data_IF_977927983090
#
_entry.id   IF_977927983090
#
_cell.length_a   1.000
_cell.length_b   1.000
_cell.length_c   1.000
_cell.angle_alpha   90.00
_cell.angle_beta   90.00
_cell.angle_gamma   90.00
#
_symmetry.space_group_name_H-M   'P 1'
#
loop_
_entity.id
_entity.type
_entity.pdbx_description
1 polymer ?
#
# COMPACT_ATOMS: atom_id res chain seq x y z
N UNK A 1 17.33 25.12 -7.98
CA UNK A 1 17.20 24.80 -6.41
C UNK A 1 16.52 23.15 -6.29
N UNK A 2 16.93 21.96 -6.13
CA UNK A 2 16.66 20.72 -5.72
C UNK A 2 15.71 21.03 -4.56
N UNK A 3 14.17 21.42 -4.55
CA UNK A 3 13.42 20.79 -4.11
C UNK A 3 13.78 20.12 -2.71
N UNK A 4 14.43 19.82 -1.90
CA UNK A 4 14.56 18.58 -0.57
C UNK A 4 13.04 18.02 -0.49
N UNK A 5 13.12 17.02 -1.70
CA UNK A 5 11.42 16.37 -1.22
C UNK A 5 12.12 14.47 -1.51
N UNK A 6 12.45 14.66 -0.13
CA UNK A 6 12.85 12.83 0.52
C UNK A 6 12.64 12.63 2.01
N UNK A 7 13.42 11.70 2.05
CA UNK A 7 13.37 10.38 3.50
C UNK A 7 14.25 10.02 3.76
N UNK A 8 14.92 10.68 5.01
CA UNK A 8 16.25 9.66 5.69
C UNK A 8 15.59 9.13 5.94
N UNK A 9 16.21 7.60 6.20
CA UNK A 9 15.91 6.10 6.73
C UNK A 9 17.20 5.86 7.12
N UNK A 10 17.09 6.07 8.80
CA UNK A 10 17.87 5.46 9.75
C UNK A 10 17.67 3.74 10.06
N UNK A 11 18.69 2.94 9.82
CA UNK A 11 18.88 1.94 10.14
C UNK A 11 19.41 1.52 11.61
N UNK A 12 19.29 0.54 12.34
CA UNK A 12 19.96 0.12 14.04
C UNK A 12 21.28 -0.55 12.96
N UNK A 13 22.10 -0.65 14.32
CA UNK A 13 23.21 -1.25 13.86
C UNK A 13 22.97 -2.45 13.52
N UNK A 14 22.86 -3.11 14.21
CA UNK A 14 21.95 -4.84 13.81
C UNK A 14 21.73 -4.86 12.62
N UNK A 15 21.36 -3.95 12.32
CA UNK A 15 20.45 -3.96 10.93
C UNK A 15 21.66 -3.76 9.93
N UNK A 16 22.83 -3.13 10.09
CA UNK A 16 23.69 -2.97 8.88
C UNK A 16 24.79 -3.99 9.17
N UNK A 17 25.03 -4.86 10.24
CA UNK A 17 25.64 -5.35 10.17
C UNK A 17 24.96 -7.04 9.79
N UNK A 18 23.90 -6.74 9.79
CA UNK A 18 22.65 -7.80 9.44
C UNK A 18 22.62 -7.91 7.60
N UNK A 19 22.57 -6.51 7.15
CA UNK A 19 22.95 -6.20 5.41
C UNK A 19 24.40 -6.13 4.90
N UNK A 20 24.94 -6.34 5.56
CA UNK A 20 26.54 -6.08 5.36
C UNK A 20 26.80 -5.15 4.42
N UNK A 21 27.55 -5.69 3.40
CA UNK A 21 28.19 -4.79 2.37
C UNK A 21 26.93 -4.38 1.19
N UNK A 22 25.90 -5.28 1.46
CA UNK A 22 24.91 -4.82 0.02
C UNK A 22 24.05 -3.12 0.62
N UNK A 23 23.78 -2.63 1.93
CA UNK A 23 23.67 -1.40 1.75
C UNK A 23 23.82 -0.41 1.94
N UNK A 24 25.72 -0.50 2.01
CA UNK A 24 26.93 0.49 2.04
C UNK A 24 26.69 1.06 0.90
N UNK A 25 26.23 0.66 0.07
CA UNK A 25 26.48 1.81 -1.97
C UNK A 25 25.29 2.73 -1.55
N UNK A 26 24.11 2.49 -0.64
CA UNK A 26 23.13 3.43 -0.25
C UNK A 26 23.26 4.05 1.01
N UNK A 27 24.29 3.82 1.65
CA UNK A 27 24.52 4.68 3.05
C UNK A 27 25.07 6.08 2.70
N UNK A 28 24.55 7.17 3.00
CA UNK A 28 24.85 8.41 3.13
C UNK A 28 25.07 8.82 4.75
N UNK A 29 26.81 9.26 4.99
CA UNK A 29 27.39 9.86 6.39
C UNK A 29 26.68 11.08 6.60
N UNK A 30 26.53 11.81 7.31
CA UNK A 30 25.32 12.70 7.66
C UNK A 30 25.62 12.92 9.29
N UNK A 31 25.58 14.28 9.89
CA UNK A 31 25.74 14.51 11.61
C UNK A 31 25.39 13.91 12.49
N UNK A 32 23.69 13.28 11.74
CA UNK A 32 23.00 12.39 12.41
C UNK A 32 23.13 10.84 12.58
N UNK A 33 24.40 10.59 12.14
CA UNK A 33 25.05 9.23 11.31
C UNK A 33 24.57 9.04 9.72
N UNK A 34 24.80 7.22 9.59
CA UNK A 34 24.49 7.01 8.36
C UNK A 34 23.43 6.47 8.37
N UNK A 35 22.61 7.13 7.44
CA UNK A 35 21.77 6.68 6.60
C UNK A 35 21.07 6.62 5.08
N UNK A 36 19.57 6.15 4.66
CA UNK A 36 19.55 6.14 3.21
C UNK A 36 18.62 7.45 2.93
N UNK A 37 19.23 7.29 1.72
CA UNK A 37 17.71 8.82 1.14
C UNK A 37 17.44 8.25 0.27
N UNK A 38 15.87 8.29 0.36
CA UNK A 38 14.57 7.65 -0.45
C UNK A 38 13.98 8.82 -0.96
N UNK A 39 13.54 9.07 -2.25
CA UNK A 39 12.57 9.94 -2.62
C UNK A 39 10.97 9.15 -2.01
N UNK A 40 10.64 8.14 -2.23
CA UNK A 40 9.52 7.83 -1.61
C UNK A 40 9.27 6.57 -0.70
N UNK A 41 9.10 5.97 0.34
CA UNK A 41 8.72 5.03 1.02
C UNK A 41 7.14 4.54 0.82
N UNK A 42 6.96 3.17 1.30
CA UNK A 42 6.07 2.46 1.37
C UNK A 42 5.98 2.00 3.01
N UNK A 43 5.11 1.54 4.11
CA UNK A 43 5.23 1.03 5.25
C UNK A 43 3.59 0.01 5.37
N UNK A 44 3.23 0.17 4.24
CA UNK A 44 2.03 -1.16 4.56
C UNK A 44 2.08 -2.65 4.77
N UNK A 45 3.36 -2.94 4.33
CA UNK A 45 3.85 -4.38 4.21
C UNK A 45 4.43 -4.63 5.68
N UNK A 46 5.19 -5.93 5.37
CA UNK A 46 6.17 -6.20 6.63
C UNK A 46 7.24 -6.08 6.34
N UNK A 47 7.95 -5.36 5.10
CA UNK A 47 8.79 -4.73 4.61
C UNK A 47 8.66 -3.06 4.46
N UNK A 48 9.13 -2.66 4.41
CA UNK A 48 9.16 -1.24 4.22
C UNK A 48 9.71 -1.18 2.82
N UNK A 49 9.39 -0.25 1.45
CA UNK A 49 9.75 -0.13 0.25
C UNK A 49 9.98 0.86 0.15
N UNK A 50 11.59 1.12 -0.14
CA UNK A 50 11.76 2.47 -0.73
C UNK A 50 12.33 3.04 -1.55
N UNK A 51 12.12 4.15 -2.68
CA UNK A 51 12.57 4.43 -3.58
C UNK A 51 13.58 5.04 -3.82
N UNK A 52 14.59 4.87 -4.10
CA UNK A 52 15.84 5.52 -4.25
C UNK A 52 16.53 6.04 -5.60
N UNK A 53 16.35 7.66 -5.88
CA UNK A 53 17.44 8.00 -7.20
C UNK A 53 18.70 8.34 -7.28
N UNK A 54 19.16 7.49 -8.14
CA UNK A 54 21.05 7.44 -8.48
C UNK A 54 21.27 7.56 -9.62
N UNK A 55 22.37 8.21 -9.98
CA UNK A 55 22.90 8.55 -11.28
C UNK A 55 24.26 7.20 -11.64
N UNK A 56 24.18 6.31 -12.59
CA UNK A 56 25.13 5.59 -12.93
C UNK A 56 26.22 6.65 -13.01
N UNK A 57 27.26 5.84 -13.53
CA UNK A 57 28.42 6.59 -14.05
C UNK A 57 28.45 7.13 -14.95
N UNK A 58 28.08 6.56 -15.83
CA UNK A 58 27.53 7.20 -17.16
C UNK A 58 26.69 8.57 -17.54
N UNK A 59 26.22 9.33 -15.79
CA UNK A 59 24.86 10.13 -15.61
C UNK A 59 23.69 10.71 -16.17
N UNK A 60 23.30 8.64 -15.98
CA UNK A 60 22.40 8.45 -16.56
C UNK A 60 21.21 8.05 -15.42
N UNK A 61 20.19 9.26 -14.72
CA UNK A 61 19.60 8.46 -13.77
C UNK A 61 18.69 7.55 -13.66
N UNK A 62 18.64 6.68 -12.91
CA UNK A 62 18.57 5.21 -12.16
C UNK A 62 17.68 4.90 -11.10
N UNK A 63 16.14 5.02 -10.85
CA UNK A 63 15.94 4.51 -10.16
C UNK A 63 15.65 2.94 -9.71
N UNK A 64 15.62 2.67 -7.95
CA UNK A 64 15.61 1.55 -7.33
C UNK A 64 14.18 1.11 -6.84
N UNK A 65 14.42 0.40 -5.92
CA UNK A 65 13.31 0.15 -5.35
C UNK A 65 14.37 -0.85 -4.07
N UNK A 66 14.34 -0.46 -3.08
CA UNK A 66 14.88 -1.19 -1.89
C UNK A 66 13.89 -1.51 -0.67
N UNK A 67 14.08 -2.77 -0.40
CA UNK A 67 13.17 -3.28 0.30
C UNK A 67 13.73 -3.48 1.80
N UNK A 68 13.31 -3.32 2.88
CA UNK A 68 13.98 -3.41 4.08
C UNK A 68 13.19 -3.73 5.23
N UNK A 69 13.31 -5.07 6.03
CA UNK A 69 11.79 -5.14 6.87
C UNK A 69 12.17 -4.08 8.08
N UNK A 70 10.77 -3.89 8.19
CA UNK A 70 10.38 -2.95 9.33
C UNK A 70 10.99 -2.71 10.73
N UNK A 71 11.42 -4.28 11.15
CA UNK A 71 12.18 -4.70 12.25
C UNK A 71 13.67 -3.90 12.01
N UNK A 72 14.26 -3.74 11.14
CA UNK A 72 15.52 -2.64 10.97
C UNK A 72 15.66 -1.37 11.02
N UNK A 73 14.36 -0.81 10.70
CA UNK A 73 14.31 0.93 10.25
C UNK A 73 14.42 1.27 11.63
N UNK A 74 15.34 1.98 12.13
CA UNK A 74 15.30 2.89 13.80
C UNK A 74 14.05 3.75 13.53
N UNK A 75 14.10 4.45 12.55
CA UNK A 75 14.01 6.00 12.08
C UNK A 75 13.81 6.56 11.00
N UNK A 76 12.49 7.59 10.35
CA UNK A 76 12.06 7.89 9.01
C UNK A 76 12.01 9.29 9.30
N UNK A 77 12.81 9.70 8.39
CA UNK A 77 12.85 11.38 8.71
C UNK A 77 11.90 12.22 7.14
N UNK A 78 10.80 12.31 7.21
CA UNK A 78 10.99 13.06 5.93
C UNK A 78 11.45 14.94 6.05
N UNK A 79 12.32 15.14 4.84
CA UNK A 79 12.53 16.42 4.47
C UNK A 79 11.42 16.65 3.12
N UNK A 80 10.45 17.56 3.30
CA UNK A 80 9.68 17.84 2.59
C UNK A 80 9.29 19.32 3.09
N UNK A 81 9.17 20.84 2.21
CA UNK A 81 9.16 21.57 2.34
C UNK A 81 8.06 22.46 2.32
N UNK A 82 6.60 21.63 2.02
CA UNK A 82 5.78 21.68 1.52
C UNK A 82 4.64 20.91 2.01
N UNK A 83 3.31 21.53 2.73
CA UNK A 83 2.67 21.24 3.59
C UNK A 83 2.33 19.85 4.00
N UNK A 84 2.18 18.69 3.03
CA UNK A 84 1.48 17.41 2.86
C UNK A 84 2.51 16.75 3.67
N UNK A 85 2.86 16.49 5.11
CA UNK A 85 3.57 15.59 5.96
C UNK A 85 2.61 14.62 6.28
N UNK A 86 3.18 13.25 6.42
CA UNK A 86 2.82 12.02 7.25
C UNK A 86 2.07 11.49 6.32
N UNK A 87 2.43 10.25 7.11
CA UNK A 87 1.27 8.57 6.31
C UNK A 87 -0.31 8.59 5.93
N UNK A 88 -0.50 9.73 5.15
CA UNK A 88 -1.25 10.03 4.67
C UNK A 88 -1.84 9.25 3.75
N UNK A 89 -3.17 8.55 3.57
CA UNK A 89 -3.85 8.03 2.39
C UNK A 89 -3.02 8.54 0.85
N UNK A 90 -2.53 7.53 0.59
CA UNK A 90 -2.14 7.85 -1.12
C UNK A 90 -3.52 8.33 -1.86
N UNK A 91 -3.22 9.65 -2.39
CA UNK A 91 -3.99 9.53 -3.79
C UNK A 91 -3.76 8.47 -4.62
N UNK A 92 -4.76 8.08 -5.13
CA UNK A 92 -5.10 6.91 -6.12
C UNK A 92 -4.23 6.88 -7.18
N UNK A 93 -2.82 6.62 -7.64
CA UNK A 93 -2.27 6.65 -8.58
C UNK A 93 -3.00 5.64 -9.44
N UNK A 94 -3.84 6.64 -10.30
CA UNK A 94 -4.59 5.61 -11.47
C UNK A 94 -3.71 5.07 -12.47
N UNK A 95 -3.72 3.51 -11.38
CA UNK A 95 -3.24 2.33 -12.72
C UNK A 95 -3.29 2.66 -14.03
N UNK A 96 -2.15 2.52 -14.84
CA UNK A 96 -2.51 2.79 -16.24
C UNK A 96 -3.68 1.17 -16.70
N UNK A 97 -4.59 0.98 -17.01
CA UNK A 97 -5.52 0.75 -17.07
C UNK A 97 -5.23 0.29 -18.80
N UNK A 98 -4.65 -0.87 -19.25
CA UNK A 98 -4.27 -1.42 -20.37
C UNK A 98 -6.08 -0.91 -21.44
N UNK A 99 -5.37 0.00 -22.16
CA UNK A 99 -6.70 0.03 -23.38
C UNK A 99 -6.91 -1.51 -24.46
N UNK A 100 -7.90 -1.93 -23.21
CA UNK A 100 -8.46 -2.93 -23.89
C UNK A 100 -9.97 -2.36 -25.10
N UNK A 101 -9.33 -2.82 -26.28
CA UNK A 101 -10.36 -2.19 -26.92
C UNK A 101 -11.95 -2.85 -27.38
N UNK A 102 -12.87 -1.65 -26.92
CA UNK A 102 -14.34 -2.18 -26.64
C UNK A 102 -14.73 -2.59 -27.81
N UNK A 103 -15.41 -4.32 -27.69
CA UNK A 103 -15.34 -5.17 -28.89
C UNK A 103 -16.95 -4.78 -28.97
N UNK A 104 -17.57 -3.78 -29.83
CA UNK A 104 -19.06 -3.29 -29.65
C UNK A 104 -19.62 -4.65 -29.94
N UNK A 105 -20.28 -5.00 -29.63
CA UNK A 105 -21.44 -6.06 -29.93
C UNK A 105 -22.46 -5.40 -30.15
N UNK A 106 -23.24 -5.39 -31.55
CA UNK A 106 -24.37 -5.11 -32.20
C UNK A 106 -25.90 -5.47 -31.50
N UNK A 107 -26.87 -4.48 -31.11
CA UNK A 107 -27.54 -4.87 -29.99
C UNK A 107 -28.36 -5.69 -30.84
N UNK A 108 -29.10 -6.93 -30.94
CA UNK A 108 -30.30 -7.35 -31.08
C UNK A 108 -31.73 -6.80 -30.86
N UNK A 109 -32.84 -6.49 -31.19
CA UNK A 109 -34.35 -5.76 -30.83
C UNK A 109 -34.76 -6.72 -30.18
N UNK A 110 -35.46 -6.33 -29.05
CA UNK A 110 -36.41 -7.37 -28.23
C UNK A 110 -37.88 -7.47 -29.15
N UNK A 111 -38.83 -8.93 -28.29
CA UNK A 111 -39.69 -8.78 -28.63
C UNK A 111 -40.70 -8.04 -26.80
N UNK A 112 -41.86 -7.91 -26.92
CA UNK A 112 -42.34 -6.90 -26.03
C UNK A 112 -43.31 -7.71 -24.73
N UNK A 113 -43.65 -7.19 -23.30
CA UNK A 113 -44.04 -7.85 -22.46
C UNK A 113 -45.26 -8.30 -22.19
N UNK A 114 -45.52 -9.19 -21.96
CA UNK A 114 -47.35 -9.95 -21.43
C UNK A 114 -47.53 -9.97 -19.86
N UNK A 115 -48.39 -9.03 -19.64
CA UNK A 115 -48.78 -9.10 -17.84
C UNK A 115 -49.64 -10.42 -17.64
N UNK A 116 -50.09 -10.51 -16.72
CA UNK A 116 -51.32 -11.17 -16.18
C UNK A 116 -51.24 -12.65 -16.11
N UNK A 117 -51.67 -13.56 -15.16
CA UNK A 117 -52.11 -13.27 -13.72
C UNK A 117 -51.68 -14.49 -12.78
N UNK A 118 -51.51 -14.15 -11.28
CA UNK A 118 -52.14 -14.87 -10.30
C UNK A 118 -52.20 -16.74 -10.06
N UNK A 119 -51.15 -16.60 -9.09
CA UNK A 119 -51.62 -17.80 -7.99
C UNK A 119 -50.35 -17.88 -6.29
N UNK A 120 -51.12 -17.16 -5.71
CA UNK A 120 -52.03 -17.52 -4.49
C UNK A 120 -50.89 -17.89 -3.51
N UNK A 121 -50.87 -17.46 -2.02
CA UNK A 121 -50.07 -17.49 -1.00
C UNK A 121 -49.64 -18.90 -0.03
N UNK A 122 -48.44 -19.15 0.00
CA UNK A 122 -48.07 -20.04 0.70
C UNK A 122 -47.69 -19.48 1.99
N UNK A 123 -48.07 -19.99 3.18
CA UNK A 123 -48.50 -19.40 4.43
C UNK A 123 -47.32 -20.48 5.17
N UNK A 124 -46.63 -19.64 6.28
CA UNK A 124 -45.60 -20.24 7.46
C UNK A 124 -46.27 -19.48 8.51
N UNK A 125 -46.57 -20.12 9.59
CA UNK A 125 -46.99 -19.60 10.89
C UNK A 125 -45.85 -19.28 12.00
N UNK A 126 -46.68 -18.40 13.12
CA UNK A 126 -45.92 -18.25 14.49
C UNK A 126 -44.42 -18.37 14.97
N UNK A 127 -44.38 -16.95 15.29
CA UNK A 127 -43.95 -16.72 16.01
C UNK A 127 -43.31 -17.32 17.58
N UNK A 128 -41.90 -16.88 17.50
CA UNK A 128 -41.42 -16.39 19.26
C UNK A 128 -41.92 -17.16 20.79
N UNK A 129 -41.00 -17.84 21.76
CA UNK A 129 -40.10 -17.10 22.14
C UNK A 129 -38.51 -16.90 22.09
N UNK A 130 -37.79 -16.18 23.01
CA UNK A 130 -36.54 -16.12 23.91
C UNK A 130 -37.03 -16.37 25.29
N UNK A 131 -35.61 -16.66 26.73
CA UNK A 131 -34.14 -16.80 26.51
C UNK A 131 -33.73 -18.14 27.49
N UNK A 132 -32.91 -17.76 27.74
CA UNK A 132 -31.48 -17.98 28.73
C UNK A 132 -31.08 -19.51 29.22
N UNK A 133 -30.02 -19.04 30.05
CA UNK A 133 -28.86 -20.13 31.03
C UNK A 133 -27.76 -21.30 30.72
N UNK A 134 -26.53 -20.21 31.17
CA UNK A 134 -25.39 -20.90 31.49
C UNK A 134 -24.80 -22.65 31.29
N UNK A 135 -23.73 -22.29 32.42
CA UNK A 135 -22.52 -23.53 32.25
C UNK A 135 -21.56 -23.66 30.83
N UNK A 136 -20.31 -23.88 31.51
CA UNK A 136 -19.58 -23.48 32.22
C UNK A 136 -17.74 -23.96 32.10
N UNK A 137 -17.12 -22.67 32.77
CA UNK A 137 -15.36 -23.28 32.45
C UNK A 137 -14.87 -23.91 33.49
N UNK A 138 -13.89 -24.52 33.16
CA UNK A 138 -13.31 -25.65 34.01
C UNK A 138 -11.65 -25.32 34.65
N UNK A 139 -12.15 -24.17 35.49
CA UNK A 139 -10.92 -24.13 36.54
C UNK A 139 -10.96 -23.70 38.02
#
# INVERSE_FOLDING_TARGET
MEESRGYAVFLFPQAMEALGEAIKPYLLDGPAGPHVLCREIDTAGALIEMTLEMQTSEGRPVSLELMVPTSMVRMIVSARSDEAFGFGPRPVHASHAASAPAVVVPATPAPAPTPAAAAAPEATPAVDPVPAAASKPEA
#
